data_IF_931858609684
#
_entry.id   IF_931858609684
#
_cell.length_a   1.000
_cell.length_b   1.000
_cell.length_c   1.000
_cell.angle_alpha   90.00
_cell.angle_beta   90.00
_cell.angle_gamma   90.00
#
_symmetry.space_group_name_H-M   'P 1'
#
loop_
_entity.id
_entity.type
_entity.pdbx_description
1 polymer ?
#
# COMPACT_ATOMS: atom_id res chain seq x y z
N UNK A 1 -13.31 -14.48 25.55
CA UNK A 1 -12.21 -13.36 25.80
C UNK A 1 -10.94 -13.42 25.06
N UNK A 2 -10.30 -14.82 25.04
CA UNK A 2 -9.15 -14.95 23.98
C UNK A 2 -9.05 -14.89 22.35
N UNK A 3 -10.06 -14.96 21.97
CA UNK A 3 -10.56 -14.69 20.32
C UNK A 3 -10.66 -13.41 20.35
N UNK A 4 -11.47 -12.48 20.93
CA UNK A 4 -11.50 -11.38 20.43
C UNK A 4 -10.42 -10.35 21.09
N UNK A 5 -9.25 -10.98 21.95
CA UNK A 5 -8.36 -10.68 21.99
C UNK A 5 -7.06 -10.84 20.58
N UNK A 6 -7.30 -11.99 20.33
CA UNK A 6 -6.29 -12.31 19.17
C UNK A 6 -6.84 -11.83 18.10
N UNK A 7 -8.04 -11.54 18.10
CA UNK A 7 -8.82 -10.70 16.58
C UNK A 7 -8.36 -8.94 16.84
N UNK A 8 -8.41 -8.41 18.48
CA UNK A 8 -8.00 -7.36 18.38
C UNK A 8 -6.18 -7.49 17.85
N UNK A 9 -5.34 -7.99 18.45
CA UNK A 9 -4.03 -7.78 18.44
C UNK A 9 -3.31 -8.48 16.94
N UNK A 10 -4.28 -8.86 15.98
CA UNK A 10 -4.33 -9.12 14.64
C UNK A 10 -4.85 -7.38 14.16
N UNK A 11 -6.16 -7.34 14.51
CA UNK A 11 -6.17 -5.85 14.16
C UNK A 11 -5.26 -4.80 14.10
N UNK A 12 -4.79 -4.47 15.32
CA UNK A 12 -3.05 -3.83 15.21
C UNK A 12 -2.32 -3.74 14.55
N UNK A 13 -1.52 -5.30 14.57
CA UNK A 13 -0.73 -5.68 14.09
C UNK A 13 -0.50 -5.42 12.53
N UNK A 14 -1.89 -5.30 11.72
CA UNK A 14 -1.71 -5.57 10.11
C UNK A 14 -2.55 -4.19 9.53
N UNK A 15 -3.60 -3.70 10.57
CA UNK A 15 -4.26 -2.61 9.74
C UNK A 15 -3.37 -1.10 10.21
N UNK A 16 -3.33 -1.33 11.36
CA UNK A 16 -2.37 0.13 11.45
C UNK A 16 -0.79 -0.07 11.30
N UNK A 17 -0.28 -0.81 11.22
CA UNK A 17 0.93 -0.27 10.46
C UNK A 17 0.63 0.12 8.88
N UNK A 18 -0.12 -0.24 8.26
CA UNK A 18 -0.16 0.14 6.55
C UNK A 18 -1.41 1.59 7.29
N UNK A 19 -1.65 1.67 7.82
CA UNK A 19 -2.47 3.39 7.93
C UNK A 19 -1.15 4.59 8.55
N UNK A 20 -0.24 3.84 9.44
CA UNK A 20 1.04 4.47 10.05
C UNK A 20 2.30 4.89 9.14
N UNK A 21 2.07 4.11 8.10
CA UNK A 21 3.01 3.96 6.95
C UNK A 21 2.28 4.88 6.19
N UNK A 22 1.04 4.75 5.72
CA UNK A 22 0.87 5.87 5.16
C UNK A 22 0.58 7.30 5.31
N UNK A 23 0.51 7.63 6.66
CA UNK A 23 0.55 8.44 7.41
C UNK A 23 2.00 9.19 7.04
N UNK A 24 2.77 8.70 7.36
CA UNK A 24 4.28 8.84 7.54
C UNK A 24 4.56 9.48 6.03
N UNK A 25 4.59 8.37 4.88
CA UNK A 25 4.71 8.78 3.40
C UNK A 25 3.62 9.87 3.08
N UNK A 26 3.00 10.43 3.23
CA UNK A 26 1.96 11.85 3.47
C UNK A 26 2.89 12.73 3.95
N UNK A 27 3.30 12.80 5.18
CA UNK A 27 4.38 13.43 6.38
C UNK A 27 5.70 14.11 5.06
N UNK A 28 6.47 13.00 4.66
CA UNK A 28 7.59 13.12 3.96
C UNK A 28 7.28 13.54 2.32
N UNK A 29 5.79 13.00 2.11
CA UNK A 29 5.71 13.77 0.65
C UNK A 29 5.54 15.60 0.63
N UNK A 30 4.72 15.89 2.05
CA UNK A 30 4.28 17.04 2.02
C UNK A 30 5.27 18.05 2.62
N UNK A 31 6.00 17.05 3.12
CA UNK A 31 7.82 18.02 3.39
C UNK A 31 8.66 18.39 2.25
N UNK A 32 8.72 17.41 0.96
CA UNK A 32 9.67 17.39 -0.16
C UNK A 32 7.96 18.51 -0.90
N UNK A 33 7.34 18.43 -0.86
CA UNK A 33 6.48 19.27 -1.84
C UNK A 33 6.75 20.73 -1.31
N UNK A 34 6.75 21.14 -0.03
CA UNK A 34 6.56 21.69 0.51
C UNK A 34 8.42 22.82 -0.32
N UNK A 35 9.79 22.05 0.05
CA UNK A 35 10.68 22.40 -0.26
C UNK A 35 10.85 22.13 -1.73
N UNK A 36 10.21 21.73 -3.10
CA UNK A 36 10.30 21.91 -3.94
C UNK A 36 9.27 23.26 -4.46
N UNK A 37 8.05 23.58 -3.71
CA UNK A 37 6.92 24.51 -4.13
C UNK A 37 6.84 25.72 -3.18
N UNK A 38 7.74 26.19 -2.77
CA UNK A 38 8.28 27.60 -2.17
C UNK A 38 7.20 27.57 -0.90
N UNK A 39 7.70 26.14 -0.16
CA UNK A 39 6.83 26.22 0.84
C UNK A 39 5.08 26.26 1.34
N UNK A 40 4.64 26.14 0.22
CA UNK A 40 3.38 25.37 0.10
C UNK A 40 3.12 24.17 -0.07
N UNK A 41 1.81 23.50 1.36
CA UNK A 41 1.38 22.39 1.34
C UNK A 41 1.32 21.66 0.43
N UNK A 42 1.67 20.60 0.36
CA UNK A 42 0.71 19.12 -1.35
C UNK A 42 -0.82 19.43 -0.87
N UNK A 43 -1.22 19.44 -1.98
CA UNK A 43 -2.87 19.04 -2.54
C UNK A 43 -3.05 17.56 -2.25
N UNK A 44 -4.15 17.53 -1.64
CA UNK A 44 -4.88 16.38 -1.65
C UNK A 44 -4.08 14.73 -2.64
N UNK A 45 -4.49 15.22 -3.86
CA UNK A 45 -4.12 14.35 -4.91
C UNK A 45 -2.76 14.13 -5.12
N UNK A 46 -1.88 14.93 -4.36
CA UNK A 46 -0.62 13.74 -4.14
C UNK A 46 -0.21 12.81 -3.40
N UNK A 47 -1.02 12.62 -2.24
CA UNK A 47 -1.25 11.64 -1.22
C UNK A 47 -1.81 10.56 -1.79
N UNK A 48 -2.99 10.90 -2.35
CA UNK A 48 -3.93 9.55 -2.77
C UNK A 48 -3.61 9.43 -4.22
N UNK A 49 -2.61 9.66 -5.05
CA UNK A 49 -1.82 9.30 -6.22
C UNK A 49 -0.52 8.34 -6.22
N UNK A 50 -0.03 8.69 -5.46
CA UNK A 50 1.18 7.68 -4.20
C UNK A 50 0.94 6.69 -3.78
N UNK A 51 -0.65 6.44 -3.22
CA UNK A 51 -1.39 5.57 -3.05
C UNK A 51 -2.00 4.47 -3.81
N UNK A 52 -2.09 5.49 -4.79
CA UNK A 52 -2.61 4.16 -6.04
C UNK A 52 -1.67 4.05 -7.06
N UNK A 53 -0.75 4.48 -6.89
CA UNK A 53 0.36 3.73 -7.38
C UNK A 53 1.09 2.67 -6.90
N UNK A 54 1.27 2.85 -5.45
CA UNK A 54 1.50 1.75 -4.89
C UNK A 54 0.78 0.74 -4.59
N UNK A 55 -0.84 0.52 -4.97
CA UNK A 55 -1.92 -0.38 -5.15
C UNK A 55 -1.60 -0.83 -6.49
N UNK A 56 -1.56 -0.33 -7.66
CA UNK A 56 -1.50 -0.68 -9.30
C UNK A 56 -0.17 -1.62 -9.12
N UNK A 57 1.25 -1.00 -8.87
CA UNK A 57 2.26 -1.21 -8.95
C UNK A 57 2.27 -3.17 -8.08
N UNK A 58 1.64 -2.98 -6.89
CA UNK A 58 1.22 -4.31 -6.32
C UNK A 58 0.76 -5.59 -7.39
N UNK A 59 -0.75 -4.64 -7.07
CA UNK A 59 -1.93 -5.42 -7.40
C UNK A 59 -2.48 -5.78 -9.13
N UNK A 60 -1.67 -3.93 -9.52
CA UNK A 60 -2.87 -4.28 -10.87
C UNK A 60 -4.36 -3.42 -11.05
N UNK A 61 -4.70 -2.89 -9.67
CA UNK A 61 -6.06 -2.89 -9.64
C UNK A 61 -6.02 -1.89 -8.23
N UNK A 62 -7.13 -0.95 -8.65
CA UNK A 62 -7.54 0.77 -7.24
C UNK A 62 -7.53 -0.46 -5.75
N UNK A 63 -7.51 0.23 -4.99
CA UNK A 63 -8.35 -0.11 -3.55
C UNK A 63 -9.38 -0.59 -3.46
N UNK A 64 -10.43 0.37 -4.52
CA UNK A 64 -12.00 -0.02 -4.43
C UNK A 64 -11.83 -1.20 -5.06
N UNK A 65 -11.52 -1.82 -6.33
CA UNK A 65 -11.39 -2.81 -6.99
C UNK A 65 -11.12 -3.76 -6.34
N UNK A 66 -10.23 -4.02 -5.62
CA UNK A 66 -9.66 -4.62 -4.27
C UNK A 66 -10.62 -5.30 -3.70
N UNK A 67 -10.97 -4.21 -2.86
CA UNK A 67 -11.95 -4.55 -1.79
C UNK A 67 -13.01 -5.19 -2.47
N UNK A 68 -13.35 -5.00 -3.57
CA UNK A 68 -14.94 -5.41 -3.98
C UNK A 68 -14.72 -6.87 -4.49
N UNK A 69 -13.33 -7.23 -5.11
CA UNK A 69 -12.90 -8.37 -4.89
C UNK A 69 -12.86 -9.52 -3.60
N UNK A 70 -12.48 -8.74 -2.52
CA UNK A 70 -12.11 -9.63 -1.55
C UNK A 70 -13.58 -9.85 -0.46
N UNK A 71 -14.76 -8.64 -0.54
CA UNK A 71 -16.02 -9.24 -0.23
C UNK A 71 -16.54 -10.04 -0.92
N UNK A 72 -16.68 -10.91 -2.02
CA UNK A 72 -16.70 -11.95 -2.95
C UNK A 72 -16.36 -13.33 -2.06
N UNK A 73 -15.66 -12.83 -1.39
CA UNK A 73 -14.89 -14.12 -0.82
C UNK A 73 -15.15 -14.25 0.78
N UNK A 74 -14.85 -15.79 1.21
CA UNK A 74 -15.74 -16.13 2.99
C UNK A 74 -14.37 -15.06 3.49
N UNK A 75 -15.17 -15.14 4.89
CA UNK A 75 -14.10 -14.30 6.18
C UNK A 75 -12.99 -15.03 6.08
N UNK A 76 -12.45 -15.85 5.81
CA UNK A 76 -11.40 -16.90 6.34
C UNK A 76 -10.31 -16.09 5.21
N UNK A 77 -10.62 -16.61 4.22
CA UNK A 77 -9.94 -15.92 2.84
C UNK A 77 -9.68 -14.70 2.68
N UNK A 78 -10.80 -13.73 2.84
CA UNK A 78 -10.57 -12.59 2.97
C UNK A 78 -9.94 -11.99 3.85
N UNK A 79 -10.07 -12.34 5.11
CA UNK A 79 -9.02 -11.69 6.33
C UNK A 79 -7.39 -11.99 6.07
N UNK A 80 -7.08 -13.76 5.54
CA UNK A 80 -5.63 -13.87 5.28
C UNK A 80 -5.12 -12.75 4.22
N UNK A 81 -5.87 -12.63 3.12
CA UNK A 81 -5.57 -12.03 1.84
C UNK A 81 -5.33 -10.27 2.64
N UNK A 82 -5.81 -10.20 3.08
CA UNK A 82 -6.15 -8.70 3.73
C UNK A 82 -4.87 -8.67 4.78
N UNK A 83 -4.24 -9.31 5.09
CA UNK A 83 -3.31 -9.45 6.31
C UNK A 83 -1.70 -9.58 4.90
N UNK A 84 -1.60 -10.02 4.29
CA UNK A 84 -0.99 -10.53 3.42
C UNK A 84 -0.39 -9.35 2.41
N UNK A 85 -1.15 -8.59 1.72
CA UNK A 85 -1.56 -7.39 1.29
C UNK A 85 -1.01 -6.15 2.06
N UNK A 86 -2.00 -5.89 3.07
CA UNK A 86 -1.59 -4.95 3.63
C UNK A 86 0.02 -5.12 4.52
N UNK A 87 0.57 -5.66 4.58
CA UNK A 87 2.11 -5.75 5.41
C UNK A 87 3.04 -5.20 4.13
N UNK A 88 2.51 -6.23 2.66
CA UNK A 88 3.17 -5.64 1.61
C UNK A 88 3.01 -4.05 1.06
N UNK A 89 2.10 -3.48 1.55
CA UNK A 89 1.97 -2.39 1.22
C UNK A 89 2.45 -1.53 2.27
N UNK A 90 2.44 -1.45 3.57
CA UNK A 90 3.53 -1.14 4.63
C UNK A 90 4.79 -0.92 4.23
N UNK A 91 5.45 -1.74 3.90
CA UNK A 91 6.57 -1.71 3.38
C UNK A 91 7.24 -1.57 2.05
N UNK A 92 6.18 -1.54 1.11
CA UNK A 92 6.19 -0.07 0.06
C UNK A 92 6.15 1.23 0.31
N UNK A 93 5.41 1.55 0.99
CA UNK A 93 5.39 2.80 1.62
C UNK A 93 6.68 2.91 2.38
N UNK A 94 7.22 2.39 3.15
CA UNK A 94 8.50 2.38 3.71
C UNK A 94 9.55 2.73 2.52
N UNK A 95 9.44 2.33 1.68
CA UNK A 95 10.89 2.15 0.65
C UNK A 95 10.73 3.45 -0.72
N UNK A 96 9.01 3.50 -0.79
CA UNK A 96 8.75 4.70 -1.24
C UNK A 96 9.17 6.11 -0.40
N UNK A 97 9.16 6.06 0.58
CA UNK A 97 9.42 7.41 1.62
C UNK A 97 10.92 7.13 1.42
N UNK A 98 11.74 6.65 1.40
CA UNK A 98 13.21 6.48 0.60
C UNK A 98 13.41 7.04 -0.26
N UNK A 99 12.86 6.64 -1.06
CA UNK A 99 12.78 7.21 -2.67
C UNK A 99 12.55 8.55 -2.67
N UNK A 100 11.57 8.65 -1.72
CA UNK A 100 11.47 10.74 -1.79
C UNK A 100 12.39 11.37 -1.09
N UNK A 101 13.18 10.78 0.16
CA UNK A 101 13.86 11.62 0.76
C UNK A 101 15.73 11.33 0.12
N UNK A 102 15.44 10.51 -0.79
CA UNK A 102 17.07 10.44 -1.89
C UNK A 102 16.35 11.31 -2.83
N UNK A 103 15.75 12.26 -3.06
CA UNK A 103 15.29 13.15 -4.04
C UNK A 103 14.87 12.69 -5.35
N UNK A 104 14.19 11.49 -5.63
CA UNK A 104 13.78 11.04 -6.29
C UNK A 104 11.98 11.22 -7.28
N UNK A 105 12.44 11.68 -8.44
CA UNK A 105 11.31 12.34 -8.99
C UNK A 105 10.02 10.72 -8.68
N UNK A 106 8.83 11.66 -9.74
CA UNK A 106 7.28 10.76 -9.42
C UNK A 106 7.61 9.21 -10.11
N UNK A 107 8.37 9.91 -11.47
CA UNK A 107 8.06 8.92 -12.28
C UNK A 107 9.50 7.96 -12.25
N UNK A 108 10.36 8.02 -11.77
CA UNK A 108 11.46 7.65 -11.44
C UNK A 108 11.23 6.53 -9.68
N UNK A 109 10.26 6.78 -8.89
CA UNK A 109 9.90 6.19 -7.83
C UNK A 109 8.75 4.93 -8.49
N UNK A 110 8.11 5.29 -9.20
CA UNK A 110 6.92 4.79 -9.91
C UNK A 110 7.49 3.41 -10.57
N UNK A 111 8.67 3.86 -11.25
CA UNK A 111 9.48 2.49 -12.16
C UNK A 111 10.12 1.42 -10.76
N UNK A 112 10.77 2.19 -10.20
CA UNK A 112 11.59 1.85 -9.01
C UNK A 112 10.69 0.88 -8.04
N UNK A 113 9.48 1.25 -7.66
CA UNK A 113 8.58 0.61 -7.02
C UNK A 113 7.83 -0.55 -7.87
N UNK A 114 7.52 -0.45 -9.36
CA UNK A 114 6.96 -1.73 -10.11
C UNK A 114 8.10 -2.43 -10.12
N UNK A 115 9.25 -2.01 -10.49
CA UNK A 115 10.29 -3.46 -10.64
C UNK A 115 10.61 -4.11 -9.34
N UNK A 116 10.36 -3.54 -8.28
CA UNK A 116 10.44 -3.94 -5.95
C UNK A 116 9.30 -4.89 -6.51
N UNK A 117 8.34 -4.41 -7.04
CA UNK A 117 6.95 -5.39 -6.96
C UNK A 117 6.63 -6.81 -7.94
N UNK A 118 7.53 -6.21 -9.14
CA UNK A 118 7.84 -7.51 -9.91
C UNK A 118 8.96 -8.73 -9.56
N UNK A 119 9.84 -8.22 -9.00
CA UNK A 119 11.03 -9.10 -8.63
C UNK A 119 11.05 -10.09 -7.19
N UNK A 120 10.94 -9.19 -6.53
CA UNK A 120 10.22 -9.20 -4.87
C UNK A 120 8.88 -9.91 -4.35
N UNK A 121 7.78 -9.23 -5.00
CA UNK A 121 6.65 -9.31 -4.51
C UNK A 121 5.77 -9.99 -5.28
N UNK A 122 6.41 -10.82 -6.60
CA UNK A 122 6.02 -11.40 -7.92
C UNK A 122 4.62 -12.54 -7.00
N UNK A 123 5.06 -13.04 -5.83
CA UNK A 123 3.79 -14.20 -5.16
C UNK A 123 2.50 -13.40 -4.85
N UNK A 124 2.72 -12.14 -4.11
CA UNK A 124 1.11 -11.05 -4.26
C UNK A 124 0.97 -11.02 -5.81
N UNK A 125 1.28 -10.73 -6.83
CA UNK A 125 0.75 -10.40 -7.78
C UNK A 125 -0.16 -11.97 -8.75
N UNK A 126 0.50 -13.04 -8.52
CA UNK A 126 -0.45 -14.36 -8.26
C UNK A 126 -1.42 -14.74 -7.02
N UNK A 127 -1.11 -14.24 -6.55
CA UNK A 127 -2.23 -13.96 -5.23
C UNK A 127 -3.79 -14.10 -5.92
N UNK A 128 -3.36 -12.34 -6.33
CA UNK A 128 -4.27 -11.38 -6.72
C UNK A 128 -5.34 -11.74 -8.32
N UNK A 129 -4.17 -12.82 -8.93
CA UNK A 129 -4.38 -13.76 -10.10
C UNK A 129 -5.66 -14.33 -9.93
N UNK A 130 -5.08 -15.59 -9.17
CA UNK A 130 -5.85 -16.78 -8.25
C UNK A 130 -7.61 -16.08 -8.10
N UNK A 131 -7.16 -14.77 -7.08
CA UNK A 131 -8.30 -14.09 -6.63
C UNK A 131 -9.27 -14.02 -7.86
N UNK A 132 -9.14 -13.46 -8.51
CA UNK A 132 -9.62 -12.57 -9.97
C UNK A 132 -10.15 -14.23 -10.29
N UNK A 133 -9.16 -15.21 -10.59
CA UNK A 133 -9.94 -16.85 -11.32
C UNK A 133 -11.32 -17.61 -10.47
N UNK A 134 -11.06 -17.28 -8.79
CA UNK A 134 -11.81 -17.80 -8.52
C UNK A 134 -14.04 -16.95 -8.11
N UNK A 135 -13.63 -15.66 -8.66
CA UNK A 135 -14.56 -14.44 -8.80
C UNK A 135 -15.71 -14.88 -9.43
#
# INVERSE_FOLDING_TARGET
>A
MEKALRDYEYWIMVREPQKEGYKKLSEVLDTNYQLTHEGKSAPNYVFSNEADMINRALLGMSAKKLQALLDTKDKATREHFTVEINKTISELQTMDMGLVMAGFDYETRKKTIANICSTKYKHMQLIVKELKETA
#
